data_IF_583569374506
#
_entry.id   IF_583569374506
#
_cell.length_a   1.000
_cell.length_b   1.000
_cell.length_c   1.000
_cell.angle_alpha   90.00
_cell.angle_beta   90.00
_cell.angle_gamma   90.00
#
_symmetry.space_group_name_H-M   'P 1'
#
loop_
_entity.id
_entity.type
_entity.pdbx_description
1 polymer ?
#
# COMPACT_ATOMS: atom_id res chain seq x y z
N UNK A 1 9.43 16.33 -7.53
CA UNK A 1 10.19 15.15 -7.96
C UNK A 1 9.33 13.71 -8.05
N UNK A 2 9.55 12.36 -7.51
CA UNK A 2 8.52 11.20 -7.10
C UNK A 2 9.40 10.69 -5.84
N UNK A 3 8.44 10.44 -5.28
CA UNK A 3 9.65 9.30 -3.69
C UNK A 3 8.81 7.64 -4.21
N UNK A 4 10.17 6.90 -4.33
CA UNK A 4 10.16 5.40 -3.87
C UNK A 4 9.74 4.92 -2.79
N UNK A 5 8.47 4.13 -2.76
CA UNK A 5 7.85 3.55 -1.27
C UNK A 5 7.85 2.18 -2.03
N UNK A 6 8.74 1.62 -0.99
CA UNK A 6 9.08 -0.49 -1.27
C UNK A 6 8.03 -0.75 -0.26
N UNK A 7 6.95 -1.68 -0.05
CA UNK A 7 6.40 -2.41 0.76
C UNK A 7 6.56 -3.58 0.79
N UNK A 8 6.95 -4.60 2.14
CA UNK A 8 6.53 -6.10 1.98
C UNK A 8 5.18 -6.45 2.08
N UNK A 9 4.90 -7.31 1.30
CA UNK A 9 3.77 -7.73 0.94
C UNK A 9 3.42 -9.24 1.62
N UNK A 10 3.27 -9.21 2.74
CA UNK A 10 3.49 -10.17 4.40
C UNK A 10 1.98 -11.04 3.98
N UNK A 11 2.20 -11.86 3.81
CA UNK A 11 1.12 -12.90 3.76
C UNK A 11 1.37 -14.34 3.82
N UNK A 12 -0.09 -14.93 4.09
CA UNK A 12 0.11 -16.70 4.93
C UNK A 12 0.37 -17.32 3.56
N UNK A 13 0.75 -18.21 3.77
CA UNK A 13 0.56 -19.59 2.61
C UNK A 13 -0.64 -20.16 2.03
N UNK A 14 -1.46 -20.05 3.29
CA UNK A 14 -2.94 -20.30 2.62
C UNK A 14 -3.48 -19.22 1.69
N UNK A 15 -3.38 -17.68 2.56
CA UNK A 15 -3.97 -16.71 1.73
C UNK A 15 -3.41 -16.74 0.08
N UNK A 16 -2.01 -17.02 -0.38
CA UNK A 16 -1.40 -17.62 -1.20
C UNK A 16 -2.12 -18.49 -2.27
N UNK A 17 -2.62 -19.45 -1.55
CA UNK A 17 -3.06 -20.58 -1.94
C UNK A 17 -4.75 -20.33 -3.01
N UNK A 18 -5.50 -20.03 -1.62
CA UNK A 18 -6.71 -19.17 -1.74
C UNK A 18 -6.65 -18.54 -2.94
N UNK A 19 -6.08 -17.75 -3.32
CA UNK A 19 -5.71 -16.36 -4.13
C UNK A 19 -5.52 -16.70 -5.63
N UNK A 20 -4.92 -18.11 -5.51
CA UNK A 20 -4.66 -18.48 -6.60
C UNK A 20 -5.48 -19.60 -7.31
N UNK A 21 -6.05 -19.90 -6.52
CA UNK A 21 -7.92 -20.75 -6.49
C UNK A 21 -8.18 -19.99 -7.38
N UNK A 22 -8.76 -18.35 -6.61
CA UNK A 22 -9.31 -17.59 -7.01
C UNK A 22 -9.46 -16.98 -8.90
N UNK A 23 -7.90 -16.73 -9.15
CA UNK A 23 -7.77 -16.61 -10.18
C UNK A 23 -7.70 -17.46 -10.91
N UNK A 24 -7.81 -18.46 -10.99
CA UNK A 24 -8.32 -20.17 -11.92
C UNK A 24 -9.93 -20.08 -12.25
N UNK A 25 -10.30 -19.60 -11.83
CA UNK A 25 -11.95 -19.49 -11.40
C UNK A 25 -12.54 -18.14 -12.12
N UNK A 26 -11.56 -17.22 -12.34
CA UNK A 26 -12.14 -16.22 -13.11
C UNK A 26 -12.36 -15.21 -11.61
N UNK A 27 -12.30 -15.02 -10.60
CA UNK A 27 -12.61 -14.60 -9.35
C UNK A 27 -12.05 -13.34 -8.17
N UNK A 28 -12.19 -12.86 -7.84
CA UNK A 28 -11.52 -11.52 -7.20
C UNK A 28 -10.58 -12.33 -6.15
N UNK A 29 -9.48 -11.91 -5.37
CA UNK A 29 -8.98 -12.59 -4.43
C UNK A 29 -9.76 -12.27 -3.62
N UNK A 30 -9.72 -13.93 -2.50
CA UNK A 30 -10.66 -13.52 -1.30
C UNK A 30 -9.80 -13.32 -0.09
N UNK A 31 -8.60 -13.20 -0.14
CA UNK A 31 -7.36 -12.98 0.62
C UNK A 31 -6.56 -11.37 -0.22
N UNK A 32 -7.24 -10.89 -0.18
CA UNK A 32 -6.15 -9.49 -0.55
C UNK A 32 -4.94 -9.14 -0.15
N UNK A 33 -4.23 -8.60 -0.48
CA UNK A 33 -2.54 -7.70 -0.33
C UNK A 33 -3.09 -6.96 0.60
N UNK A 34 -2.31 -7.36 2.37
CA UNK A 34 -2.49 -6.22 3.25
C UNK A 34 -1.66 -5.23 2.87
N UNK A 35 -0.97 -5.08 1.94
CA UNK A 35 0.50 -3.79 1.35
C UNK A 35 -0.36 -3.35 -0.19
N UNK A 36 -0.32 -2.43 0.50
CA UNK A 36 -1.59 -1.48 -0.66
C UNK A 36 -1.05 0.18 -0.29
N UNK A 37 -1.23 1.01 -1.44
CA UNK A 37 -0.90 2.59 -1.85
C UNK A 37 -2.62 2.97 -2.32
N UNK A 38 -3.15 4.02 -1.50
CA UNK A 38 -3.94 4.91 -2.18
C UNK A 38 -3.59 6.19 -1.63
N UNK A 39 -3.90 7.19 -2.97
CA UNK A 39 -4.20 8.69 -3.37
C UNK A 39 -5.52 8.83 -2.54
N UNK A 40 -5.24 9.89 -1.58
CA UNK A 40 -6.73 10.54 -0.64
C UNK A 40 -6.84 11.66 -1.26
N UNK A 41 -8.01 11.87 -0.48
CA UNK A 41 -8.39 13.12 -0.86
C UNK A 41 -9.70 13.20 0.50
N UNK A 42 -9.04 14.31 1.59
CA UNK A 42 -9.74 14.63 2.57
C UNK A 42 -11.27 15.70 2.52
N UNK A 43 -12.17 15.85 2.64
CA UNK A 43 -12.93 17.06 2.58
C UNK A 43 -13.26 17.36 3.82
N UNK A 44 -13.86 18.66 3.85
CA UNK A 44 -13.85 19.19 5.16
C UNK A 44 -14.79 18.58 6.46
N UNK A 45 -15.15 17.54 5.93
CA UNK A 45 -15.94 16.71 6.90
C UNK A 45 -15.16 15.42 7.92
N UNK A 46 -13.85 15.35 6.57
CA UNK A 46 -13.19 13.95 7.35
C UNK A 46 -13.58 12.98 6.86
N UNK A 47 -14.40 13.04 5.39
CA UNK A 47 -14.19 11.82 4.73
C UNK A 47 -13.04 11.29 3.56
N UNK A 48 -12.59 10.38 3.83
CA UNK A 48 -11.34 10.11 2.96
C UNK A 48 -11.54 9.21 1.86
N UNK A 49 -11.66 10.17 1.04
CA UNK A 49 -11.72 9.75 -0.68
C UNK A 49 -10.86 8.53 -1.29
N UNK A 50 -10.71 7.23 -2.02
CA UNK A 50 -9.30 6.81 -1.83
C UNK A 50 -9.11 6.03 -3.50
N UNK A 51 -8.65 6.61 -3.70
CA UNK A 51 -7.99 5.95 -5.54
C UNK A 51 -6.92 5.10 -5.08
N UNK A 52 -7.03 3.75 -5.31
CA UNK A 52 -6.00 2.70 -4.86
C UNK A 52 -4.96 2.86 -5.96
N UNK A 53 -3.53 2.81 -5.33
CA UNK A 53 -2.63 2.80 -6.70
C UNK A 53 -2.49 1.13 -6.84
N UNK A 54 -1.95 0.88 -7.99
CA UNK A 54 -1.65 -0.43 -8.72
C UNK A 54 0.05 -0.07 -8.17
N UNK A 55 0.37 -1.33 -7.87
CA UNK A 55 2.11 -1.20 -7.75
C UNK A 55 2.95 -1.04 -8.83
N UNK A 56 3.38 -0.47 -9.79
CA UNK A 56 4.36 -0.33 -10.30
C UNK A 56 5.31 -1.69 -11.14
N UNK A 57 5.93 -1.81 -9.58
CA UNK A 57 6.36 -3.30 -9.74
C UNK A 57 6.67 -4.40 -8.63
N UNK A 58 6.62 -5.32 -8.87
CA UNK A 58 6.81 -6.38 -7.59
C UNK A 58 8.18 -7.40 -7.84
N UNK A 59 8.43 -7.18 -6.40
CA UNK A 59 10.20 -7.76 -6.98
C UNK A 59 9.99 -8.85 -5.98
N UNK A 60 10.37 -10.02 -6.08
CA UNK A 60 10.75 -11.08 -5.25
C UNK A 60 12.28 -11.50 -5.40
N UNK A 61 13.30 -10.91 -4.86
CA UNK A 61 14.36 -11.15 -4.93
C UNK A 61 14.73 -11.85 -3.57
N UNK A 62 13.95 -10.87 -2.71
CA UNK A 62 13.97 -12.00 -1.32
C UNK A 62 12.82 -12.56 -0.76
N UNK A 63 12.27 -13.26 -1.83
CA UNK A 63 11.14 -13.95 -1.49
C UNK A 63 11.78 -15.55 -1.37
N UNK A 64 11.23 -15.55 0.37
CA UNK A 64 11.48 -17.14 0.77
C UNK A 64 10.26 -18.15 -0.29
N UNK A 65 11.03 -19.64 -0.39
CA UNK A 65 10.08 -20.41 -1.17
C UNK A 65 9.14 -20.41 -1.51
N UNK A 66 8.21 -20.38 -0.19
CA UNK A 66 6.81 -20.19 -0.25
C UNK A 66 6.31 -19.24 -0.49
N UNK A 67 7.02 -18.07 -0.76
CA UNK A 67 6.12 -16.53 -1.11
C UNK A 67 5.80 -15.86 0.10
N UNK A 68 5.39 -16.00 1.29
CA UNK A 68 4.66 -15.82 2.35
C UNK A 68 5.78 -14.05 2.98
N UNK A 69 6.98 -14.20 2.86
CA UNK A 69 7.80 -12.86 2.99
C UNK A 69 8.47 -12.74 2.05
N UNK A 70 9.14 -11.11 1.77
CA UNK A 70 10.15 -10.90 1.29
C UNK A 70 9.74 -10.79 -0.36
N UNK A 71 8.37 -10.42 -0.48
CA UNK A 71 7.67 -9.91 -1.97
C UNK A 71 7.60 -8.25 -1.58
N UNK A 72 8.20 -7.78 -2.65
CA UNK A 72 8.22 -6.35 -1.98
C UNK A 72 7.14 -5.34 -3.09
N UNK A 73 6.56 -4.54 -2.96
CA UNK A 73 5.16 -3.96 -3.88
C UNK A 73 6.12 -2.44 -4.56
N UNK A 74 6.89 -1.71 -5.46
CA UNK A 74 7.09 -0.69 -5.51
C UNK A 74 6.43 0.18 -6.16
N UNK A 75 5.99 1.84 -5.40
CA UNK A 75 5.08 2.36 -6.23
C UNK A 75 6.50 3.41 -6.23
N UNK A 76 6.00 4.70 -7.31
CA UNK A 76 6.14 5.88 -7.28
C UNK A 76 4.90 6.54 -7.01
N UNK A 77 5.42 7.80 -5.85
CA UNK A 77 4.40 8.87 -5.34
C UNK A 77 4.91 9.72 -6.02
N UNK A 78 4.13 10.62 -6.50
CA UNK A 78 4.09 12.06 -7.34
C UNK A 78 4.19 13.33 -5.85
N UNK A 79 5.37 13.98 -6.46
CA UNK A 79 5.13 15.25 -6.12
C UNK A 79 3.92 15.87 -5.23
N UNK A 80 3.85 16.42 -3.89
CA UNK A 80 2.65 17.32 -3.57
C UNK A 80 1.44 16.48 -3.56
N UNK A 81 1.49 15.35 -3.56
CA UNK A 81 -0.03 14.22 -3.30
C UNK A 81 0.08 13.88 -2.00
N UNK A 82 -1.03 13.25 -1.71
CA UNK A 82 -1.36 12.88 -0.03
C UNK A 82 -1.47 11.35 -0.46
N UNK A 83 -1.29 10.23 0.29
CA UNK A 83 -1.74 9.56 0.27
C UNK A 83 -2.14 8.62 1.69
N UNK A 84 -2.86 7.49 1.50
CA UNK A 84 -2.72 6.52 2.71
C UNK A 84 -1.64 4.90 2.30
N UNK A 85 -1.05 5.10 3.48
CA UNK A 85 -0.28 3.35 3.42
C UNK A 85 -0.51 2.39 4.21
N UNK A 86 -1.06 1.07 3.55
CA UNK A 86 -0.80 -0.07 4.58
C UNK A 86 -0.09 -0.70 4.19
N UNK A 87 1.28 -0.77 5.46
CA UNK A 87 2.81 -1.37 5.42
C UNK A 87 2.80 -2.76 6.36
N UNK A 88 1.95 -4.15 6.01
CA UNK A 88 2.20 -4.54 6.83
C UNK A 88 3.54 -4.77 7.57
N UNK A 89 3.88 -5.06 8.82
CA UNK A 89 4.79 -5.06 9.47
C UNK A 89 5.69 -6.74 10.19
N UNK A 90 4.33 -7.21 10.50
CA UNK A 90 3.94 -8.81 10.75
C UNK A 90 3.12 -9.46 10.05
N UNK A 91 2.79 -10.99 10.17
CA UNK A 91 1.75 -11.61 10.04
C UNK A 91 0.35 -10.85 10.70
N UNK A 92 0.49 -10.28 11.59
CA UNK A 92 -0.70 -9.67 12.93
C UNK A 92 -0.53 -7.94 12.82
N UNK A 93 0.19 -7.51 12.43
CA UNK A 93 0.58 -6.07 12.52
C UNK A 93 0.49 -5.31 11.43
N UNK A 94 -0.19 -4.23 10.73
CA UNK A 94 0.09 -3.49 9.75
C UNK A 94 0.24 -2.22 10.36
N UNK A 95 1.77 -1.74 9.87
CA UNK A 95 1.45 0.23 10.24
C UNK A 95 0.39 0.95 9.49
N UNK A 96 -0.10 1.82 9.74
CA UNK A 96 -0.82 2.27 8.94
C UNK A 96 -0.79 3.70 8.72
N UNK A 97 -0.49 4.67 8.04
CA UNK A 97 -0.18 5.93 7.91
C UNK A 97 -0.27 6.79 6.65
N UNK A 98 -0.76 8.15 6.84
CA UNK A 98 -0.68 9.04 5.55
C UNK A 98 0.78 9.46 5.78
N UNK A 99 0.63 10.00 4.50
CA UNK A 99 2.01 10.63 4.12
C UNK A 99 1.71 11.67 2.50
N UNK A 100 2.50 12.73 2.83
CA UNK A 100 2.89 13.35 1.36
C UNK A 100 4.22 13.21 0.86
N UNK A 101 4.45 13.45 -0.34
CA UNK A 101 5.64 13.74 -0.78
C UNK A 101 6.44 15.04 -1.09
N UNK A 102 7.73 15.21 -0.75
CA UNK A 102 7.85 16.55 -1.05
C UNK A 102 9.40 16.21 -0.73
N UNK A 103 9.87 16.89 -2.02
CA UNK A 103 11.43 16.65 -2.63
C UNK A 103 11.76 15.59 -2.76
N UNK A 104 10.81 14.46 -2.99
CA UNK A 104 11.21 13.02 -3.42
C UNK A 104 11.34 12.65 -2.09
N UNK A 105 11.03 12.94 -1.21
CA UNK A 105 10.68 12.29 0.37
C UNK A 105 9.97 11.64 1.19
N UNK A 106 9.53 11.00 1.78
CA UNK A 106 7.94 10.51 2.71
C UNK A 106 7.99 11.14 3.46
N UNK A 107 7.26 12.16 4.20
CA UNK A 107 7.17 12.42 5.15
C UNK A 107 5.29 12.08 5.92
N UNK A 108 5.54 11.42 6.91
CA UNK A 108 4.23 11.13 7.64
C UNK A 108 3.49 11.95 8.02
N UNK A 109 2.29 11.81 7.96
CA UNK A 109 0.87 12.60 8.38
C UNK A 109 0.07 12.17 9.19
N UNK A 110 -0.66 12.56 10.44
CA UNK A 110 -1.90 12.65 10.94
C UNK A 110 -2.89 12.93 9.54
N UNK A 111 -4.10 12.16 9.70
CA UNK A 111 -5.26 12.20 8.92
C UNK A 111 -5.62 13.79 9.18
N UNK A 112 -5.60 14.79 10.19
CA UNK A 112 -6.20 16.05 10.28
C UNK A 112 -5.04 16.90 9.96
N UNK A 113 -3.60 16.71 9.61
CA UNK A 113 -2.85 17.35 8.92
C UNK A 113 -3.11 17.79 7.52
N UNK A 114 -3.10 16.14 6.73
CA UNK A 114 -3.48 16.10 5.74
C UNK A 114 -5.22 16.78 4.97
N UNK A 115 -5.37 16.74 6.13
CA UNK A 115 -7.29 17.51 5.73
C UNK A 115 -6.74 18.79 5.81
N UNK A 116 -5.99 19.46 6.47
CA UNK A 116 -5.53 20.73 6.88
C UNK A 116 -4.81 21.23 5.45
N UNK A 117 -4.38 20.48 5.09
CA UNK A 117 -3.13 20.89 3.72
C UNK A 117 -4.02 20.87 2.28
N UNK A 118 -5.23 20.56 2.31
CA UNK A 118 -5.60 20.21 1.11
C UNK A 118 -7.42 21.59 1.31
N UNK A 119 -7.75 21.95 2.49
CA UNK A 119 -8.45 22.97 2.66
C UNK A 119 -7.99 24.42 1.67
#
# INVERSE_FOLDING_TARGET
MRAALRLEDINTKDAKMVNAMCRQMGERPACPSRAWVARVRINANGYVDRDFLRADAVDYSDANGAGSRGIFKCYWLDERAYYEVSAPQSWRGTDRYFCETINGEIIRMTKEEVQDAQL
#
